data_IF_627629482990
#
_entry.id   IF_627629482990
#
_cell.length_a   1.000
_cell.length_b   1.000
_cell.length_c   1.000
_cell.angle_alpha   90.00
_cell.angle_beta   90.00
_cell.angle_gamma   90.00
#
_symmetry.space_group_name_H-M   'P 1'
#
loop_
_entity.id
_entity.type
_entity.pdbx_description
1 polymer ?
#
# COMPACT_ATOMS: atom_id res chain seq x y z
N UNK A 1 -18.34 -10.28 2.77
CA UNK A 1 -16.98 -10.62 3.21
C UNK A 1 -16.06 -10.52 3.05
N UNK A 2 -15.73 -10.95 1.68
CA UNK A 2 -14.38 -11.60 0.58
C UNK A 2 -13.73 -10.73 0.19
N UNK A 3 -14.34 -9.53 -0.16
CA UNK A 3 -13.95 -8.61 -0.98
C UNK A 3 -13.44 -7.56 -0.34
N UNK A 4 -13.46 -7.28 0.68
CA UNK A 4 -12.80 -6.30 1.33
C UNK A 4 -11.46 -7.19 2.19
N UNK A 5 -11.38 -8.09 2.64
CA UNK A 5 -10.24 -9.01 2.84
C UNK A 5 -9.16 -9.04 2.31
N UNK A 6 -9.67 -9.42 0.77
CA UNK A 6 -8.83 -9.57 -0.75
C UNK A 6 -8.23 -8.16 -0.73
N UNK A 7 -8.76 -7.24 -0.54
CA UNK A 7 -8.50 -5.85 -1.15
C UNK A 7 -7.29 -5.24 0.20
N UNK A 8 -7.70 -5.30 1.28
CA UNK A 8 -6.93 -5.37 2.62
C UNK A 8 -5.49 -6.12 1.97
N UNK A 9 -5.48 -7.40 1.79
CA UNK A 9 -4.34 -8.03 1.19
C UNK A 9 -3.59 -7.38 0.38
N UNK A 10 -4.45 -7.10 -0.75
CA UNK A 10 -3.25 -6.74 -2.24
C UNK A 10 -3.14 -5.27 -1.81
N UNK A 11 -3.57 -4.45 -0.97
CA UNK A 11 -2.72 -2.93 -0.24
C UNK A 11 -1.76 -3.55 0.38
N UNK A 12 -1.93 -4.33 1.36
CA UNK A 12 -0.64 -5.01 2.62
C UNK A 12 0.41 -4.86 1.40
N UNK A 13 0.17 -6.36 0.01
CA UNK A 13 1.02 -6.65 -0.46
C UNK A 13 1.84 -4.76 -1.37
N UNK A 14 1.17 -4.17 -2.27
CA UNK A 14 1.19 -3.04 -2.79
C UNK A 14 2.53 -2.74 -2.03
N UNK A 15 2.46 -2.11 -0.60
CA UNK A 15 2.67 -1.32 0.70
C UNK A 15 4.38 -2.14 0.94
N UNK A 16 4.15 -3.23 1.45
CA UNK A 16 4.86 -4.15 2.05
C UNK A 16 6.42 -4.42 0.92
N UNK A 17 5.95 -4.16 -0.56
CA UNK A 17 6.67 -4.49 -1.57
C UNK A 17 7.43 -2.85 -2.54
N UNK A 18 6.66 -1.65 -1.61
CA UNK A 18 7.69 -0.38 -1.73
C UNK A 18 8.81 -0.29 -0.71
N UNK A 19 9.52 -0.13 -2.16
CA UNK A 19 11.14 -0.16 -1.53
C UNK A 19 11.91 1.23 -0.60
N UNK A 20 11.29 2.23 -0.90
CA UNK A 20 11.65 3.21 0.02
C UNK A 20 10.91 3.46 1.17
N UNK A 21 9.79 2.67 1.59
CA UNK A 21 8.66 2.52 2.72
C UNK A 21 10.00 1.45 3.80
N UNK A 22 10.15 0.05 2.86
CA UNK A 22 11.08 -0.75 3.17
C UNK A 22 12.58 -0.49 3.59
N UNK A 23 12.95 0.38 3.21
CA UNK A 23 14.13 1.22 3.45
C UNK A 23 14.35 1.71 5.13
N UNK A 24 12.89 2.44 4.68
CA UNK A 24 12.73 3.71 5.66
C UNK A 24 12.36 2.72 7.05
N UNK A 25 11.56 1.82 7.11
CA UNK A 25 11.29 1.11 8.70
C UNK A 25 12.63 -0.14 8.92
N UNK A 26 13.31 -0.62 8.00
CA UNK A 26 14.47 -1.34 8.19
C UNK A 26 15.76 -0.30 8.52
N UNK A 27 15.77 0.64 8.84
CA UNK A 27 16.51 2.18 9.05
C UNK A 27 16.14 2.80 10.39
N UNK A 28 14.98 2.46 10.80
CA UNK A 28 14.21 3.10 12.08
C UNK A 28 13.75 4.50 11.41
N UNK A 29 13.38 5.06 10.55
CA UNK A 29 13.42 6.50 10.29
C UNK A 29 12.05 6.95 10.61
N UNK A 30 11.39 5.96 11.14
CA UNK A 30 9.95 6.66 11.64
C UNK A 30 9.76 6.13 13.22
N UNK A 31 11.24 6.19 13.54
CA UNK A 31 11.11 5.54 15.21
C UNK A 31 11.63 4.41 14.92
N UNK A 32 11.26 3.72 16.68
CA UNK A 32 10.98 2.37 17.11
C UNK A 32 9.85 1.63 16.71
N UNK A 33 8.63 2.36 16.93
CA UNK A 33 7.20 1.72 16.18
C UNK A 33 7.36 1.91 14.85
N UNK A 34 8.11 1.87 13.68
CA UNK A 34 8.53 2.15 12.46
C UNK A 34 7.63 1.18 11.51
N UNK A 35 7.48 -0.51 12.31
CA UNK A 35 6.42 -1.76 11.73
C UNK A 35 5.11 -1.06 12.01
N UNK A 36 4.96 -0.99 13.09
CA UNK A 36 3.47 -0.11 13.19
C UNK A 36 2.94 0.76 12.71
N UNK A 37 3.79 1.57 11.98
CA UNK A 37 3.50 2.60 11.04
C UNK A 37 3.09 2.70 9.63
N UNK A 38 4.13 1.02 9.19
CA UNK A 38 3.82 0.67 8.17
C UNK A 38 2.32 -0.18 7.85
N UNK A 39 2.06 -0.75 9.38
CA UNK A 39 0.35 -1.38 9.35
C UNK A 39 -0.46 -0.83 9.72
N UNK A 40 -0.27 0.37 9.81
CA UNK A 40 -1.24 1.88 10.17
C UNK A 40 -1.39 2.56 8.93
N UNK A 41 -0.28 2.33 7.75
CA UNK A 41 -0.08 3.22 6.60
C UNK A 41 -1.42 2.10 5.49
N UNK A 42 -1.08 0.83 5.69
CA UNK A 42 -1.77 -0.20 5.23
C UNK A 42 -3.47 0.23 5.08
N UNK A 43 -3.78 0.57 6.86
CA UNK A 43 -5.14 0.78 7.39
C UNK A 43 -5.37 2.10 6.44
N UNK A 44 -4.66 3.04 6.60
CA UNK A 44 -5.49 4.48 6.04
C UNK A 44 -5.65 4.50 4.87
N UNK A 45 -4.80 3.61 3.92
CA UNK A 45 -5.22 3.51 1.96
C UNK A 45 -6.44 2.68 2.08
N UNK A 46 -6.83 2.14 3.00
CA UNK A 46 -7.75 1.11 3.15
C UNK A 46 -9.58 1.74 3.64
N UNK A 47 -9.05 2.77 4.91
CA UNK A 47 -10.26 3.77 4.59
C UNK A 47 -10.48 4.19 3.30
N UNK A 48 -9.34 5.27 2.88
CA UNK A 48 -10.16 5.64 1.63
C UNK A 48 -10.79 4.73 0.30
N UNK A 49 -10.58 3.54 0.82
CA UNK A 49 -11.47 3.05 -0.70
C UNK A 49 -13.00 2.88 0.36
N UNK A 50 -13.25 2.73 1.49
CA UNK A 50 -14.50 2.74 1.98
C UNK A 50 -14.89 4.13 2.59
N UNK A 51 -14.34 5.15 2.03
CA UNK A 51 -15.21 6.36 2.22
C UNK A 51 -15.25 7.16 0.83
N UNK A 52 -14.38 7.06 -0.11
CA UNK A 52 -14.69 7.67 -1.23
C UNK A 52 -15.17 6.34 -2.42
N UNK A 53 -16.36 6.91 -3.10
CA UNK A 53 -16.64 6.19 -4.58
C UNK A 53 -16.09 6.34 -5.53
N UNK A 54 -15.14 7.14 -5.88
CA UNK A 54 -13.92 7.10 -6.71
C UNK A 54 -12.87 7.57 -6.21
N UNK A 55 -11.60 6.65 -6.15
CA UNK A 55 -10.38 6.88 -5.57
C UNK A 55 -9.71 6.86 -7.02
N UNK A 56 -8.78 8.29 -7.15
CA UNK A 56 -7.53 8.08 -8.37
C UNK A 56 -6.37 7.52 -7.80
N UNK A 57 -5.00 7.41 -8.26
CA UNK A 57 -4.15 7.36 -8.10
C UNK A 57 -3.21 8.86 -7.45
N UNK A 58 -3.52 9.43 -7.91
CA UNK A 58 -3.30 10.93 -7.00
C UNK A 58 -3.86 11.24 -5.99
N UNK A 59 -4.64 10.95 -5.45
CA UNK A 59 -5.42 10.62 -4.50
C UNK A 59 -4.81 9.80 -3.48
N UNK A 60 -4.33 8.48 -3.99
CA UNK A 60 -3.08 7.41 -3.10
C UNK A 60 -1.85 7.93 -3.09
N UNK A 61 -1.27 8.52 -4.11
CA UNK A 61 -0.32 9.08 -4.00
C UNK A 61 0.08 10.19 -3.12
N UNK A 62 -0.79 10.80 -3.08
CA UNK A 62 -0.45 12.06 -2.21
C UNK A 62 -0.61 11.62 -0.54
N UNK A 63 -1.94 10.72 -0.38
CA UNK A 63 -1.82 9.95 0.78
C UNK A 63 -0.14 9.22 1.54
N UNK A 64 0.26 8.28 0.43
CA UNK A 64 1.74 7.53 0.74
C UNK A 64 2.91 8.69 0.91
N UNK A 65 3.04 9.76 -0.06
CA UNK A 65 3.57 10.73 -0.12
C UNK A 65 3.35 11.63 1.62
N UNK A 66 2.43 11.82 1.59
CA UNK A 66 2.08 12.66 2.89
C UNK A 66 2.57 11.89 3.88
N UNK A 67 2.50 10.64 4.38
CA UNK A 67 2.98 9.20 5.42
C UNK A 67 4.47 9.41 5.05
N UNK A 68 4.81 9.74 4.37
CA UNK A 68 6.38 9.01 3.97
C UNK A 68 7.25 10.27 4.87
N UNK A 69 6.55 11.41 4.65
CA UNK A 69 7.03 12.66 5.00
C UNK A 69 6.71 13.22 6.34
N UNK A 70 5.59 12.99 7.09
CA UNK A 70 5.38 13.21 8.07
C UNK A 70 5.53 12.25 9.13
N UNK A 71 5.26 10.83 8.94
CA UNK A 71 5.33 9.34 9.72
C UNK A 71 7.25 9.22 9.81
N UNK A 72 8.05 9.18 8.36
CA UNK A 72 9.04 8.66 8.44
C UNK A 72 10.10 9.83 8.10
N UNK A 73 10.16 11.26 7.77
CA UNK A 73 10.47 12.18 7.56
C UNK A 73 11.22 12.21 6.45
N UNK A 74 11.05 11.68 5.35
CA UNK A 74 11.50 10.38 4.02
C UNK A 74 10.49 11.62 2.56
N UNK A 75 11.64 12.67 2.15
CA UNK A 75 11.05 12.97 0.92
C UNK A 75 11.09 11.68 -0.40
N UNK A 76 10.09 10.94 -0.80
CA UNK A 76 9.87 10.33 -1.90
C UNK A 76 9.95 11.08 -2.92
N UNK A 77 10.90 11.36 -4.31
CA UNK A 77 10.97 12.01 -5.21
C UNK A 77 11.33 11.20 -6.88
N UNK A 78 11.00 9.63 -6.20
CA UNK A 78 11.54 8.73 -7.60
C UNK A 78 10.63 8.13 -8.48
N UNK A 79 9.21 8.70 -8.19
CA UNK A 79 7.87 8.44 -8.81
C UNK A 79 7.49 7.47 -8.20
N UNK A 80 7.97 6.37 -7.46
CA UNK A 80 7.51 5.09 -6.62
C UNK A 80 6.09 5.32 -6.05
N UNK A 81 6.05 6.27 -5.48
CA UNK A 81 4.53 6.28 -4.74
C UNK A 81 3.45 5.94 -5.83
N UNK A 82 3.73 6.70 -7.14
CA UNK A 82 2.43 7.12 -8.34
C UNK A 82 2.86 5.25 -8.28
N UNK A 83 3.70 4.82 -9.03
CA UNK A 83 3.58 3.68 -9.58
C UNK A 83 3.08 2.52 -8.48
N UNK A 84 2.87 2.95 -6.88
CA UNK A 84 2.09 1.72 -5.89
C UNK A 84 0.81 2.46 -5.70
N UNK A 85 0.46 3.49 -5.68
CA UNK A 85 -0.74 3.90 -6.03
C UNK A 85 -1.09 3.42 -7.49
N UNK A 86 -1.25 3.46 -8.54
CA UNK A 86 -1.54 3.09 -9.97
C UNK A 86 -2.10 1.78 -9.40
N UNK A 87 -1.10 0.67 -8.88
CA UNK A 87 -0.87 -0.97 -8.33
C UNK A 87 -2.74 -0.79 -7.81
N UNK A 88 -2.53 -0.14 -6.62
CA UNK A 88 -3.67 -0.34 -5.13
C UNK A 88 -5.04 0.20 -6.32
N UNK A 89 -4.97 1.36 -7.12
CA UNK A 89 -6.60 1.78 -7.63
C UNK A 89 -6.97 0.22 -8.69
N UNK A 90 -5.68 0.04 -9.55
CA UNK A 90 -5.78 -1.56 -10.04
C UNK A 90 -6.35 -2.38 -9.42
N UNK A 91 -5.86 -2.29 -8.22
CA UNK A 91 -6.59 -3.83 -7.02
C UNK A 91 -8.10 -3.23 -6.86
N UNK A 92 -8.25 -2.16 -6.78
CA UNK A 92 -9.18 -1.70 -5.71
C UNK A 92 -10.39 -2.07 -7.68
N UNK A 93 -10.55 -2.03 -8.84
CA UNK A 93 -11.23 -2.09 -10.12
C UNK A 93 -11.60 -3.36 -10.04
N UNK A 94 -10.40 -4.31 -9.83
CA UNK A 94 -10.33 -5.76 -9.68
C UNK A 94 -11.26 -6.58 -8.86
N UNK A 95 -11.01 -5.81 -7.37
CA UNK A 95 -11.82 -6.12 -6.33
C UNK A 95 -13.44 -5.80 -6.36
N UNK A 96 -13.75 -5.03 -6.87
CA UNK A 96 -14.79 -4.11 -6.91
C UNK A 96 -15.93 -5.37 -8.24
N UNK A 97 -15.17 -5.69 -9.17
CA UNK A 97 -16.02 -6.50 -10.34
C UNK A 97 -15.60 -8.02 -9.88
N UNK A 98 -15.18 -8.01 -8.59
CA UNK A 98 -15.05 -9.74 -8.33
C UNK A 98 -13.92 -10.59 -8.74
N UNK A 99 -12.89 -9.76 -9.62
CA UNK A 99 -11.54 -10.84 -10.05
C UNK A 99 -10.71 -10.43 -8.94
N UNK A 100 -9.87 -11.20 -8.25
CA UNK A 100 -9.03 -11.54 -7.02
C UNK A 100 -7.83 -11.60 -7.62
N UNK A 101 -7.59 -12.04 -9.45
CA UNK A 101 -6.27 -12.93 -9.91
C UNK A 101 -4.69 -12.15 -9.38
N UNK A 102 -5.10 -10.52 -9.53
CA UNK A 102 -3.44 -9.46 -9.25
C UNK A 102 -3.72 -10.03 -7.90
N UNK A 103 -4.11 -10.00 -6.90
CA UNK A 103 -4.16 -10.20 -5.43
C UNK A 103 -3.72 -11.22 -5.21
N UNK A 104 -4.03 -12.30 -5.85
CA UNK A 104 -3.88 -13.96 -5.71
C UNK A 104 -2.23 -14.00 -5.96
N UNK A 105 -1.86 -13.13 -7.31
CA UNK A 105 -0.65 -13.34 -7.58
C UNK A 105 0.41 -12.22 -7.05
N UNK A 106 0.34 -11.50 -6.36
CA UNK A 106 1.12 -10.47 -5.56
C UNK A 106 1.10 -11.17 -4.09
N UNK A 107 0.42 -11.94 -4.07
CA UNK A 107 0.13 -12.81 -2.53
C UNK A 107 1.93 -14.40 -2.91
N UNK A 108 0.91 -14.63 -3.76
CA UNK A 108 2.40 -15.86 -4.60
C UNK A 108 3.13 -15.31 -4.49
N UNK A 109 4.19 -14.17 -5.09
CA UNK A 109 5.25 -13.74 -5.58
C UNK A 109 5.83 -13.33 -4.05
N UNK A 110 5.06 -12.63 -2.85
CA UNK A 110 5.61 -12.35 -1.87
C UNK A 110 5.79 -14.04 -0.87
N UNK A 111 5.10 -14.98 -0.92
CA UNK A 111 5.34 -16.52 -0.48
C UNK A 111 7.04 -16.85 -0.43
N UNK A 112 6.67 -16.30 -2.50
CA UNK A 112 8.63 -17.17 -2.91
C UNK A 112 9.21 -16.28 -2.64
N UNK A 113 9.43 -15.06 -2.04
CA UNK A 113 10.08 -14.66 -1.54
C UNK A 113 10.53 -14.64 -0.11
N UNK A 114 9.84 -14.33 0.98
CA UNK A 114 10.09 -15.28 2.44
C UNK A 114 10.78 -16.41 2.94
N UNK A 115 10.38 -17.45 1.44
CA UNK A 115 11.54 -18.90 1.72
C UNK A 115 12.96 -19.00 1.16
#
# INVERSE_FOLDING_TARGET
>A
PTQHARFELGVCMAIYNWEALTVAVQSFWGGPDSEDKRDWMVGSIVELYEQQQQVDSEDIEDRLLQIMEDEFEVAVEDDSAYDVAEKIVRIFGQCREGDFSLVDSLYQKYQSKAN
#
